data_IF_892881975455
#
_entry.id   IF_892881975455
#
_cell.length_a   1.000
_cell.length_b   1.000
_cell.length_c   1.000
_cell.angle_alpha   90.00
_cell.angle_beta   90.00
_cell.angle_gamma   90.00
#
_symmetry.space_group_name_H-M   'P 1'
#
loop_
_entity.id
_entity.type
_entity.pdbx_description
1 polymer ?
#
# COMPACT_ATOMS: atom_id res chain seq x y z
N UNK A 1 -16.78 20.64 2.94
CA UNK A 1 -15.42 20.30 2.22
C UNK A 1 -15.17 21.59 1.83
N UNK A 2 -13.79 21.66 2.27
CA UNK A 2 -13.06 23.28 2.89
C UNK A 2 -12.38 22.99 0.88
N UNK A 3 -13.14 23.87 -0.02
CA UNK A 3 -12.12 23.77 -1.77
C UNK A 3 -10.91 24.16 -1.60
N UNK A 4 -10.27 25.07 -0.46
CA UNK A 4 -8.75 25.31 -0.50
C UNK A 4 -8.20 24.17 -0.15
N UNK A 5 -8.48 23.64 0.82
CA UNK A 5 -7.42 21.87 1.24
C UNK A 5 -7.64 20.93 -0.29
N UNK A 6 -8.73 21.39 -0.68
CA UNK A 6 -9.05 20.17 -1.80
C UNK A 6 -8.04 20.46 -3.02
N UNK A 7 -7.68 21.66 -3.05
CA UNK A 7 -6.56 22.20 -3.83
C UNK A 7 -5.01 22.07 -3.42
N UNK A 8 -5.18 22.72 -2.32
CA UNK A 8 -4.29 21.95 -2.15
C UNK A 8 -3.38 20.24 -1.74
N UNK A 9 -4.36 19.65 -1.45
CA UNK A 9 -4.41 18.30 -1.50
C UNK A 9 -3.93 17.63 -2.77
N UNK A 10 -4.67 18.03 -3.99
CA UNK A 10 -4.26 17.63 -5.26
C UNK A 10 -3.47 17.91 -6.15
N UNK A 11 -2.96 19.61 -5.70
CA UNK A 11 -1.66 20.68 -6.08
C UNK A 11 -0.54 19.54 -5.37
N UNK A 12 -0.19 18.92 -4.35
CA UNK A 12 0.62 18.23 -3.49
C UNK A 12 0.98 16.76 -4.62
N UNK A 13 -0.19 16.49 -4.17
CA UNK A 13 -0.31 14.62 -5.11
C UNK A 13 -0.19 14.88 -6.26
N UNK A 14 -0.52 15.89 -7.22
CA UNK A 14 0.08 16.12 -8.67
C UNK A 14 1.73 16.73 -8.67
N UNK A 15 1.94 17.75 -7.87
CA UNK A 15 3.53 18.41 -8.26
C UNK A 15 4.12 17.41 -7.51
N UNK A 16 3.98 16.48 -6.41
CA UNK A 16 5.22 15.79 -5.59
C UNK A 16 4.62 14.56 -5.44
N UNK A 17 3.75 13.71 -5.34
CA UNK A 17 3.16 12.53 -5.40
C UNK A 17 3.65 11.59 -6.70
N UNK A 18 2.88 12.07 -7.81
CA UNK A 18 3.29 11.53 -9.26
C UNK A 18 4.53 12.16 -9.73
N UNK A 19 4.57 14.05 -9.56
CA UNK A 19 5.53 14.58 -9.98
C UNK A 19 5.64 14.27 -11.13
N UNK A 20 4.33 15.18 -12.03
CA UNK A 20 3.74 15.00 -13.21
C UNK A 20 5.64 16.46 -13.89
N UNK A 21 6.07 16.06 -14.82
CA UNK A 21 6.87 16.14 -15.56
C UNK A 21 6.65 17.11 -16.87
N UNK A 22 6.92 17.82 -17.18
CA UNK A 22 6.55 19.23 -18.67
C UNK A 22 6.37 18.20 -20.07
N UNK A 23 5.18 18.08 -20.23
CA UNK A 23 5.04 17.08 -21.72
C UNK A 23 4.72 16.15 -21.39
N UNK A 24 4.86 15.55 -20.19
CA UNK A 24 3.95 14.23 -20.00
C UNK A 24 2.57 14.05 -20.12
N UNK A 25 2.21 12.99 -20.89
CA UNK A 25 0.69 12.37 -20.24
C UNK A 25 0.20 12.06 -19.05
N UNK A 26 -0.10 12.48 -18.96
CA UNK A 26 -0.88 12.55 -16.99
C UNK A 26 -2.19 11.65 -17.23
N UNK A 27 -2.06 10.64 -16.86
CA UNK A 27 -3.56 9.49 -16.42
C UNK A 27 -3.96 9.96 -15.10
N UNK A 28 -5.29 10.08 -14.92
CA UNK A 28 -5.70 9.81 -13.93
C UNK A 28 -6.93 9.04 -13.45
N UNK A 29 -7.01 8.17 -12.54
CA UNK A 29 -8.15 7.14 -12.41
C UNK A 29 -8.63 7.48 -11.12
N UNK A 30 -10.37 7.94 -11.46
CA UNK A 30 -11.00 8.66 -10.66
C UNK A 30 -12.45 7.92 -10.28
N UNK A 31 -13.08 7.92 -9.23
CA UNK A 31 -14.74 7.31 -8.84
C UNK A 31 -15.24 8.45 -9.59
N UNK A 32 -16.30 7.93 -10.28
CA UNK A 32 -17.37 8.91 -11.02
C UNK A 32 -18.05 10.00 -9.78
N UNK A 33 -18.15 9.34 -8.80
CA UNK A 33 -18.24 10.26 -7.31
C UNK A 33 -17.55 11.47 -7.29
N UNK A 34 -16.21 11.60 -7.20
CA UNK A 34 -15.65 12.44 -6.96
C UNK A 34 -14.77 13.48 -8.19
N UNK A 35 -15.91 14.02 -9.03
CA UNK A 35 -15.86 14.62 -10.20
C UNK A 35 -14.63 16.08 -9.76
N UNK A 36 -14.76 17.00 -8.72
CA UNK A 36 -14.63 18.07 -8.14
C UNK A 36 -12.48 17.77 -7.96
N UNK A 37 -12.63 16.80 -7.33
CA UNK A 37 -11.41 16.36 -6.75
C UNK A 37 -10.53 16.04 -8.32
N UNK A 38 -11.55 14.85 -9.12
CA UNK A 38 -10.44 15.21 -10.38
C UNK A 38 -10.53 16.49 -11.06
N UNK A 39 -11.41 17.27 -11.65
CA UNK A 39 -10.95 18.68 -12.23
C UNK A 39 -9.69 19.01 -11.17
N UNK A 40 -9.66 19.17 -10.01
CA UNK A 40 -8.52 20.08 -9.06
C UNK A 40 -7.24 19.23 -9.52
N UNK A 41 -7.22 18.15 -9.86
CA UNK A 41 -6.06 16.71 -10.46
C UNK A 41 -5.64 17.37 -12.02
N UNK A 42 -6.75 17.80 -12.80
CA UNK A 42 -6.62 17.67 -13.82
C UNK A 42 -5.81 19.79 -14.29
N UNK A 43 -5.94 20.43 -13.23
CA UNK A 43 -5.84 21.91 -13.14
C UNK A 43 -4.09 21.89 -12.84
N UNK A 44 -3.97 21.12 -11.50
CA UNK A 44 -2.71 20.79 -11.19
C UNK A 44 -1.84 20.66 -12.17
N UNK A 45 -2.42 19.13 -13.06
CA UNK A 45 -1.71 18.07 -13.68
C UNK A 45 -1.44 19.46 -15.01
N UNK A 46 -1.82 20.29 -15.77
CA UNK A 46 -1.49 21.26 -16.56
C UNK A 46 -0.79 22.66 -16.13
N UNK A 47 -1.19 22.98 -14.86
CA UNK A 47 -0.07 24.09 -14.36
C UNK A 47 1.45 23.34 -14.34
N UNK A 48 1.81 21.83 -14.02
CA UNK A 48 2.71 21.41 -14.01
C UNK A 48 3.76 20.82 -15.20
N UNK A 49 2.34 21.76 -16.40
CA UNK A 49 3.32 21.44 -17.76
C UNK A 49 2.89 20.04 -18.63
N UNK A 50 1.99 19.19 -18.05
CA UNK A 50 1.07 18.30 -18.97
C UNK A 50 0.91 18.42 -20.30
N UNK A 51 1.41 17.56 -21.25
CA UNK A 51 1.16 17.42 -22.80
C UNK A 51 -0.68 17.32 -22.30
N UNK A 52 -1.12 16.49 -22.33
CA UNK A 52 -2.61 15.69 -22.13
C UNK A 52 -2.97 15.23 -20.42
N UNK A 53 -4.10 15.51 -19.87
CA UNK A 53 -4.55 15.24 -18.88
C UNK A 53 -5.80 13.82 -19.24
N UNK A 54 -5.97 12.61 -19.39
CA UNK A 54 -6.65 11.78 -19.46
C UNK A 54 -7.51 11.56 -17.82
N UNK A 55 -8.73 11.93 -17.48
CA UNK A 55 -9.48 11.05 -16.33
C UNK A 55 -10.18 10.01 -17.10
N UNK A 56 -9.98 8.95 -16.43
CA UNK A 56 -10.57 7.48 -16.48
C UNK A 56 -11.81 7.46 -15.35
N UNK A 57 -12.92 7.49 -15.43
CA UNK A 57 -14.02 7.39 -14.26
C UNK A 57 -13.71 5.97 -13.88
N UNK A 58 -13.95 5.64 -12.80
CA UNK A 58 -14.27 4.47 -12.63
C UNK A 58 -15.77 4.52 -10.97
N UNK A 59 -16.81 3.22 -11.70
CA UNK A 59 -18.18 3.26 -11.17
C UNK A 59 -18.25 1.91 -10.26
N UNK A 60 -18.17 1.85 -9.21
CA UNK A 60 -18.79 0.89 -8.17
C UNK A 60 -20.26 0.04 -8.60
N UNK A 61 -21.20 1.12 -8.91
CA UNK A 61 -22.38 0.80 -9.34
C UNK A 61 -22.67 0.53 -10.52
N UNK A 62 -22.09 0.73 -11.30
CA UNK A 62 -21.42 -0.08 -12.87
C UNK A 62 -20.83 -1.16 -13.14
N UNK A 63 -19.75 -1.67 -12.21
CA UNK A 63 -19.08 -2.63 -11.61
C UNK A 63 -20.02 -3.74 -10.88
N UNK A 64 -21.20 -3.42 -9.92
CA UNK A 64 -22.06 -4.54 -9.25
C UNK A 64 -23.03 -4.71 -10.60
N UNK A 65 -23.21 -3.84 -11.21
CA UNK A 65 -24.28 -4.32 -12.17
C UNK A 65 -24.09 -4.96 -13.48
N UNK A 66 -22.46 -4.77 -13.95
CA UNK A 66 -21.91 -6.03 -14.25
C UNK A 66 -21.68 -7.22 -13.97
N UNK A 67 -21.59 -7.59 -12.88
CA UNK A 67 -21.65 -8.49 -11.72
C UNK A 67 -22.88 -9.38 -12.21
N UNK A 68 -24.04 -8.50 -12.02
CA UNK A 68 -25.11 -9.35 -11.41
C UNK A 68 -26.10 -9.71 -13.05
N UNK A 69 -25.67 -8.57 -13.62
CA UNK A 69 -26.70 -9.27 -15.08
C UNK A 69 -25.83 -9.34 -16.52
N UNK A 70 -24.64 -9.12 -16.41
CA UNK A 70 -23.76 -9.54 -17.41
C UNK A 70 -23.16 -11.17 -17.60
N UNK A 71 -22.68 -12.03 -18.45
CA UNK A 71 -22.42 -13.17 -18.62
C UNK A 71 -20.75 -13.27 -18.19
N UNK A 72 -20.32 -13.59 -17.65
CA UNK A 72 -18.70 -14.18 -16.53
C UNK A 72 -17.82 -13.99 -18.42
N UNK A 73 -18.35 -15.05 -19.32
CA UNK A 73 -17.69 -15.10 -20.99
C UNK A 73 -17.41 -13.92 -21.19
N UNK A 74 -18.11 -12.76 -21.40
CA UNK A 74 -18.24 -11.46 -21.80
C UNK A 74 -17.62 -10.64 -20.91
N UNK A 75 -17.69 -10.49 -19.70
CA UNK A 75 -16.91 -10.02 -18.90
C UNK A 75 -15.29 -9.94 -18.89
N UNK A 76 -15.27 -11.40 -19.39
CA UNK A 76 -13.67 -11.51 -19.31
C UNK A 76 -12.90 -11.99 -20.90
N UNK A 77 -14.16 -11.37 -21.72
CA UNK A 77 -13.16 -11.06 -23.18
C UNK A 77 -13.25 -9.65 -23.17
N UNK A 78 -11.81 -9.29 -22.14
CA UNK A 78 -11.26 -7.84 -23.23
C UNK A 78 -11.18 -7.84 -24.06
N UNK A 79 -10.75 -5.89 -24.63
CA UNK A 79 -10.41 -6.00 -25.94
C UNK A 79 -9.03 -5.11 -26.04
N UNK A 80 -8.54 -5.35 -27.03
CA UNK A 80 -7.41 -4.76 -27.50
C UNK A 80 -6.97 -3.31 -26.94
N UNK A 81 -8.30 -2.82 -26.94
CA UNK A 81 -7.89 -1.19 -27.39
C UNK A 81 -7.76 -0.80 -25.94
N UNK A 82 -8.54 -1.59 -24.74
CA UNK A 82 -8.08 -1.44 -22.95
C UNK A 82 -6.95 -1.38 -22.72
N UNK A 83 -6.15 -2.15 -23.18
CA UNK A 83 -5.04 -2.66 -22.37
C UNK A 83 -3.97 -1.14 -23.41
N UNK A 84 -4.16 -1.12 -24.84
CA UNK A 84 -3.78 -0.31 -26.02
C UNK A 84 -3.79 1.01 -25.10
N UNK A 85 -4.96 1.84 -24.65
CA UNK A 85 -5.36 2.79 -24.01
C UNK A 85 -4.28 3.30 -22.97
N UNK A 86 -3.53 2.64 -22.41
CA UNK A 86 -2.52 2.53 -21.51
C UNK A 86 -1.03 3.00 -22.16
N UNK A 87 -0.71 1.34 -22.92
CA UNK A 87 0.69 1.27 -23.61
C UNK A 87 0.65 2.63 -24.78
N UNK A 88 -0.21 2.79 -25.44
CA UNK A 88 -0.04 4.19 -26.28
C UNK A 88 0.69 5.22 -25.56
N UNK A 89 0.30 5.46 -24.14
CA UNK A 89 0.67 6.58 -23.48
C UNK A 89 1.93 6.18 -22.73
N UNK A 90 2.33 5.32 -22.42
CA UNK A 90 3.67 4.81 -21.81
C UNK A 90 4.92 4.51 -23.37
N UNK A 91 4.23 4.62 -24.23
CA UNK A 91 5.35 4.38 -25.69
C UNK A 91 5.25 5.52 -26.38
N UNK A 92 4.73 6.81 -25.77
CA UNK A 92 4.53 7.69 -26.45
C UNK A 92 6.04 8.35 -26.03
N UNK A 93 6.83 9.31 -27.03
CA UNK A 93 8.12 9.98 -26.67
C UNK A 93 7.97 10.67 -25.41
N UNK A 94 7.17 11.56 -25.32
CA UNK A 94 7.06 12.41 -23.77
C UNK A 94 6.67 11.57 -23.13
N UNK A 95 6.45 10.29 -23.09
CA UNK A 95 5.85 9.45 -21.87
C UNK A 95 4.32 9.60 -20.89
N UNK A 96 4.54 8.83 -20.17
CA UNK A 96 2.61 8.98 -18.89
C UNK A 96 3.59 8.36 -17.80
N UNK A 97 2.43 9.95 -16.80
CA UNK A 97 2.51 9.22 -15.32
C UNK A 97 1.09 8.69 -15.02
N UNK A 98 1.12 8.45 -13.78
CA UNK A 98 -0.36 7.78 -13.52
C UNK A 98 -1.30 8.09 -12.21
N UNK A 99 -2.30 8.39 -11.60
CA UNK A 99 -2.53 9.16 -10.15
C UNK A 99 -3.82 7.89 -10.70
N UNK A 100 -3.82 7.22 -9.38
CA UNK A 100 -4.71 6.16 -9.01
C UNK A 100 -5.89 6.73 -7.16
N UNK A 101 -6.90 7.55 -7.68
CA UNK A 101 -8.09 7.67 -6.56
C UNK A 101 -8.96 6.34 -5.91
N UNK A 102 -8.36 6.49 -5.05
CA UNK A 102 -8.80 5.54 -4.01
C UNK A 102 -10.14 6.13 -3.38
N UNK A 103 -11.60 5.82 -3.62
CA UNK A 103 -12.78 6.19 -3.02
C UNK A 103 -13.86 5.29 -2.73
N UNK A 104 -13.39 4.02 -2.25
CA UNK A 104 -13.80 2.60 -2.65
C UNK A 104 -14.93 2.48 -1.33
N UNK A 105 -16.56 2.17 -1.44
CA UNK A 105 -17.38 1.74 -1.07
C UNK A 105 -17.51 0.31 -0.30
N UNK A 106 -16.10 0.31 0.74
CA UNK A 106 -15.89 -1.70 1.22
C UNK A 106 -16.92 -2.36 1.15
N UNK A 107 -18.46 -2.02 0.87
CA UNK A 107 -19.69 -3.07 0.85
C UNK A 107 -20.27 -2.84 -0.44
N UNK A 108 -19.86 -2.24 -1.66
CA UNK A 108 -19.98 -1.96 -2.75
C UNK A 108 -20.30 -3.19 -3.23
N UNK A 109 -19.37 -3.87 -3.62
CA UNK A 109 -19.61 -5.46 -4.13
C UNK A 109 -20.14 -6.80 -3.09
N UNK A 110 -20.45 -6.21 -1.66
CA UNK A 110 -20.96 -7.21 -0.84
C UNK A 110 -22.43 -7.87 -1.48
N UNK A 111 -22.65 -9.31 -1.17
CA UNK A 111 -23.68 -10.36 -1.68
C UNK A 111 -23.68 -10.41 -3.10
N UNK A 112 -22.51 -10.45 -3.89
CA UNK A 112 -22.23 -10.95 -5.31
C UNK A 112 -21.63 -12.44 -4.95
N UNK A 113 -21.73 -12.91 -6.46
CA UNK A 113 -20.86 -13.96 -6.40
C UNK A 113 -19.36 -13.90 -6.45
N UNK A 114 -19.09 -14.03 -5.19
CA UNK A 114 -17.55 -14.31 -5.14
C UNK A 114 -16.78 -14.88 -6.26
N UNK A 115 -16.76 -16.06 -6.82
CA UNK A 115 -16.55 -17.09 -7.57
C UNK A 115 -16.26 -16.32 -9.04
N UNK A 116 -17.47 -15.35 -9.07
CA UNK A 116 -17.33 -15.05 -10.66
C UNK A 116 -16.74 -14.27 -10.42
N UNK A 117 -16.38 -13.02 -9.63
CA UNK A 117 -16.02 -11.95 -9.41
C UNK A 117 -14.13 -11.96 -9.24
N UNK A 118 -13.92 -13.14 -8.36
CA UNK A 118 -12.44 -13.82 -8.28
C UNK A 118 -12.35 -13.96 -9.85
N UNK A 119 -12.86 -14.48 -10.51
CA UNK A 119 -12.11 -14.89 -11.99
C UNK A 119 -12.39 -13.61 -13.22
N UNK A 120 -13.18 -12.86 -12.82
CA UNK A 120 -13.00 -11.48 -13.38
C UNK A 120 -12.12 -10.93 -13.35
N UNK A 121 -11.83 -10.71 -11.67
CA UNK A 121 -10.78 -9.83 -11.52
C UNK A 121 -9.47 -10.54 -12.21
N UNK A 122 -9.26 -11.82 -12.14
CA UNK A 122 -8.28 -12.49 -12.65
C UNK A 122 -8.09 -12.16 -14.27
N UNK A 123 -8.91 -12.68 -14.53
CA UNK A 123 -8.85 -12.49 -15.81
C UNK A 123 -8.01 -10.98 -16.36
N UNK A 124 -9.30 -9.91 -16.08
CA UNK A 124 -8.57 -8.30 -16.13
C UNK A 124 -6.88 -7.96 -15.28
N UNK A 125 -6.42 -8.63 -14.59
CA UNK A 125 -5.12 -8.65 -13.97
C UNK A 125 -4.67 -9.30 -14.91
N UNK A 126 -4.67 -10.76 -15.11
CA UNK A 126 -3.85 -11.32 -16.72
C UNK A 126 -3.59 -10.42 -17.50
N UNK A 127 -4.96 -10.07 -18.39
CA UNK A 127 -5.08 -8.99 -19.30
C UNK A 127 -3.93 -7.79 -19.38
N UNK A 128 -4.32 -6.94 -18.33
CA UNK A 128 -3.36 -5.82 -17.63
C UNK A 128 -1.83 -5.65 -17.63
N UNK A 129 -1.83 -7.24 -17.38
CA UNK A 129 -0.27 -7.25 -17.02
C UNK A 129 1.04 -6.36 -17.77
N UNK A 130 0.80 -6.09 -18.69
CA UNK A 130 2.00 -5.56 -20.15
C UNK A 130 1.75 -4.04 -19.46
N UNK A 131 0.48 -3.74 -18.74
CA UNK A 131 0.61 -2.43 -18.09
C UNK A 131 0.86 -2.13 -17.18
N UNK A 132 0.23 -3.37 -16.16
CA UNK A 132 1.05 -3.13 -14.75
C UNK A 132 2.83 -3.35 -14.48
N UNK A 133 3.31 -4.20 -15.23
CA UNK A 133 4.70 -3.79 -15.85
C UNK A 133 5.54 -2.70 -15.42
N UNK A 134 4.83 -1.33 -16.06
CA UNK A 134 5.50 -0.25 -16.16
C UNK A 134 5.51 0.58 -14.58
N UNK A 135 4.28 0.13 -14.22
CA UNK A 135 4.10 0.58 -12.57
C UNK A 135 4.85 -0.26 -11.69
N UNK A 136 5.07 -1.62 -11.82
CA UNK A 136 5.32 -2.36 -10.55
C UNK A 136 7.32 -2.64 -10.84
N UNK A 137 7.78 -2.17 -11.95
CA UNK A 137 9.18 -2.26 -12.12
C UNK A 137 9.59 -0.59 -11.96
N UNK A 138 8.52 0.58 -11.74
CA UNK A 138 8.80 2.18 -11.94
C UNK A 138 9.31 2.71 -12.77
N UNK A 139 9.23 2.22 -13.92
CA UNK A 139 9.35 2.78 -15.51
C UNK A 139 8.65 3.79 -16.29
N UNK A 140 7.36 4.15 -15.21
CA UNK A 140 6.76 5.27 -15.11
C UNK A 140 6.82 5.64 -13.60
N UNK A 141 6.09 6.76 -13.21
CA UNK A 141 5.36 7.50 -11.97
C UNK A 141 4.16 6.79 -11.77
N UNK A 142 3.80 6.68 -10.77
CA UNK A 142 2.72 6.52 -10.27
C UNK A 142 2.05 6.47 -8.82
N UNK A 143 1.00 6.89 -8.67
CA UNK A 143 0.59 7.33 -7.02
C UNK A 143 -0.51 6.99 -6.74
N UNK A 144 -0.74 6.62 -5.93
CA UNK A 144 -2.24 6.06 -5.21
C UNK A 144 -2.57 6.98 -4.11
N UNK A 145 -3.54 7.47 -4.05
CA UNK A 145 -4.35 8.13 -2.72
C UNK A 145 -5.09 8.14 -2.70
N UNK A 146 -5.93 8.53 -1.43
CA UNK A 146 -7.31 8.21 -1.48
C UNK A 146 -8.52 10.08 -1.10
N UNK A 147 -9.37 9.17 -1.47
CA UNK A 147 -10.71 10.49 -1.13
C UNK A 147 -11.81 9.83 -0.64
N UNK A 148 -12.78 10.58 0.27
CA UNK A 148 -13.55 10.03 1.36
C UNK A 148 -15.25 9.60 0.11
N UNK A 149 -15.23 8.17 0.31
CA UNK A 149 -16.65 8.07 -0.39
C UNK A 149 -17.84 7.85 0.59
N UNK A 150 -19.10 8.17 0.27
CA UNK A 150 -19.93 8.39 1.43
C UNK A 150 -20.25 6.58 1.97
N UNK A 151 -19.87 5.73 1.00
CA UNK A 151 -19.92 4.58 1.98
C UNK A 151 -18.67 4.05 3.26
N UNK A 152 -17.67 4.49 2.63
CA UNK A 152 -16.41 4.51 3.56
C UNK A 152 -16.93 5.69 4.48
N UNK A 153 -17.03 6.40 4.10
CA UNK A 153 -17.27 7.84 5.62
C UNK A 153 -18.18 6.78 6.63
N UNK A 154 -19.30 6.46 6.16
CA UNK A 154 -20.18 5.79 6.91
C UNK A 154 -19.60 4.73 7.65
N UNK A 155 -18.89 3.97 7.03
CA UNK A 155 -17.85 2.52 7.55
C UNK A 155 -16.86 2.91 9.03
N UNK A 156 -16.63 4.21 8.37
CA UNK A 156 -15.49 4.34 9.43
C UNK A 156 -15.88 5.64 10.63
N UNK A 157 -17.16 6.00 10.86
CA UNK A 157 -18.12 6.69 11.31
C UNK A 157 -19.61 6.39 11.21
N UNK A 158 -19.78 5.12 11.73
CA UNK A 158 -20.85 4.86 11.83
C UNK A 158 -22.31 5.79 12.26
N UNK A 159 -21.54 6.38 13.78
CA UNK A 159 -22.53 6.87 14.60
C UNK A 159 -22.68 8.20 14.13
N UNK A 160 -22.09 9.16 12.98
CA UNK A 160 -22.57 10.18 12.18
C UNK A 160 -23.99 10.29 11.09
N UNK A 161 -24.32 11.04 11.10
CA UNK A 161 -25.19 11.74 9.66
C UNK A 161 -24.23 11.44 8.23
N UNK A 162 -24.36 11.45 7.37
CA UNK A 162 -23.73 10.68 6.82
C UNK A 162 -23.08 11.92 6.32
N UNK A 163 -23.28 12.75 5.85
CA UNK A 163 -22.80 14.26 5.45
C UNK A 163 -21.61 14.44 6.41
N UNK A 164 -21.53 14.61 7.42
CA UNK A 164 -20.81 14.52 8.83
C UNK A 164 -19.84 14.02 8.58
N UNK A 165 -20.14 12.17 8.68
CA UNK A 165 -19.32 11.86 8.31
C UNK A 165 -17.99 11.90 6.73
N UNK A 166 -18.85 12.01 6.20
CA UNK A 166 -17.61 12.10 5.04
C UNK A 166 -16.69 13.66 5.17
N UNK A 167 -17.41 14.65 5.91
CA UNK A 167 -16.50 16.16 6.25
C UNK A 167 -15.40 15.51 7.49
N UNK A 168 -15.85 15.00 8.04
CA UNK A 168 -15.06 14.59 9.16
C UNK A 168 -13.87 13.55 8.45
N UNK A 169 -14.06 12.79 7.52
CA UNK A 169 -12.90 11.70 6.74
C UNK A 169 -12.20 12.57 6.10
N UNK A 170 -12.65 14.01 5.35
CA UNK A 170 -11.83 14.73 5.03
C UNK A 170 -10.96 15.17 5.65
N UNK A 171 -11.50 15.44 6.56
CA UNK A 171 -10.29 16.86 7.73
C UNK A 171 -9.48 15.45 8.22
N UNK A 172 -9.74 14.09 8.53
CA UNK A 172 -8.96 13.40 8.96
C UNK A 172 -7.80 13.36 7.71
N UNK A 173 -8.38 12.76 6.51
CA UNK A 173 -7.46 12.47 5.06
C UNK A 173 -6.76 13.69 5.04
N UNK A 174 -6.89 15.20 5.36
CA UNK A 174 -6.15 16.26 5.15
C UNK A 174 -5.22 16.59 6.25
N UNK A 175 -5.59 15.90 7.56
CA UNK A 175 -4.45 15.83 8.40
C UNK A 175 -3.10 14.82 8.34
N UNK A 176 -3.58 13.71 7.97
CA UNK A 176 -2.52 12.15 8.32
C UNK A 176 -1.53 12.61 6.62
N UNK A 177 -2.28 13.13 5.88
CA UNK A 177 -1.78 13.43 4.26
C UNK A 177 -1.04 14.99 4.79
N UNK A 178 -0.73 15.42 5.86
CA UNK A 178 -0.21 17.01 6.01
C UNK A 178 -0.84 18.04 5.27
N UNK A 179 -1.95 18.12 4.59
CA UNK A 179 -2.25 19.02 4.03
C UNK A 179 -3.23 20.37 4.70
N UNK A 180 -3.08 19.86 6.50
CA UNK A 180 -3.89 20.75 7.07
C UNK A 180 -3.08 21.43 7.51
N UNK A 181 -1.51 21.44 7.38
CA UNK A 181 -0.24 22.19 7.66
C UNK A 181 -0.34 24.05 6.88
N UNK A 182 -1.30 23.74 5.81
CA UNK A 182 -1.24 25.18 4.98
C UNK A 182 0.34 24.86 3.77
N UNK A 183 0.89 24.51 4.13
CA UNK A 183 2.23 23.94 3.55
C UNK A 183 2.23 22.12 2.90
N UNK A 184 1.28 21.69 2.12
CA UNK A 184 1.71 19.90 2.62
C UNK A 184 3.09 19.63 1.10
N UNK A 185 3.56 20.62 0.44
CA UNK A 185 4.22 20.18 -0.35
C UNK A 185 5.92 20.28 1.04
N UNK A 186 5.63 21.59 1.36
CA UNK A 186 7.56 21.44 2.40
C UNK A 186 7.20 20.59 3.91
N UNK A 187 6.09 19.99 4.18
CA UNK A 187 5.53 19.24 4.80
C UNK A 187 6.27 17.73 4.14
N UNK A 188 5.98 17.54 3.16
CA UNK A 188 6.67 16.12 2.86
C UNK A 188 7.84 15.73 2.36
N UNK A 189 8.27 17.38 1.70
CA UNK A 189 9.43 17.37 1.54
C UNK A 189 10.79 17.04 2.39
N UNK A 190 9.68 17.65 4.12
CA UNK A 190 10.60 17.93 5.60
C UNK A 190 10.51 15.69 5.49
N UNK A 191 9.23 15.38 5.75
CA UNK A 191 8.72 13.85 6.22
C UNK A 191 9.60 12.64 5.08
N UNK A 192 9.79 12.89 3.39
CA UNK A 192 10.66 12.59 2.63
C UNK A 192 12.39 12.16 2.66
N UNK A 193 12.45 13.43 3.25
CA UNK A 193 13.80 13.69 4.10
C UNK A 193 14.08 12.84 5.25
N UNK A 194 13.47 12.87 5.66
CA UNK A 194 13.65 12.25 7.42
C UNK A 194 13.35 10.82 6.98
N UNK A 195 12.66 10.29 6.51
CA UNK A 195 12.14 8.83 6.08
C UNK A 195 13.55 7.97 5.25
N UNK A 196 13.97 8.85 3.94
CA UNK A 196 14.88 8.37 3.35
C UNK A 196 16.30 8.00 4.32
N UNK A 197 16.53 9.02 5.28
CA UNK A 197 18.05 9.20 6.22
C UNK A 197 17.69 7.85 6.78
N UNK A 198 16.30 7.33 7.00
CA UNK A 198 16.20 6.18 7.98
C UNK A 198 16.50 4.91 7.01
N UNK A 199 15.48 5.23 6.21
CA UNK A 199 16.10 3.40 5.14
C UNK A 199 17.76 3.66 4.65
N UNK A 200 18.20 4.82 4.28
CA UNK A 200 19.71 4.98 3.71
C UNK A 200 20.52 4.13 5.07
N UNK A 201 20.32 4.95 6.63
CA UNK A 201 20.88 4.06 7.65
C UNK A 201 20.15 2.65 7.85
N UNK A 202 19.48 2.23 7.66
CA UNK A 202 18.81 0.31 8.16
C UNK A 202 19.95 -0.30 7.04
N UNK A 203 19.99 0.19 5.37
CA UNK A 203 20.69 0.01 4.49
C UNK A 203 22.42 0.02 4.64
N UNK A 204 23.25 1.02 5.44
CA UNK A 204 24.07 1.07 5.65
C UNK A 204 23.94 -0.07 6.58
N UNK A 205 23.64 -0.48 8.04
CA UNK A 205 23.90 -1.16 8.58
C UNK A 205 24.48 -3.04 8.05
N UNK A 206 23.79 -3.18 7.26
CA UNK A 206 23.92 -4.65 7.00
C UNK A 206 23.53 -5.83 7.54
N UNK A 207 21.46 -5.22 7.85
CA UNK A 207 21.15 -6.21 8.75
C UNK A 207 20.88 -7.79 7.82
N UNK A 208 21.47 -8.67 9.12
CA UNK A 208 20.92 -9.79 9.17
C UNK A 208 19.56 -10.69 9.26
N UNK A 209 19.30 -9.90 10.60
CA UNK A 209 17.74 -9.71 11.11
C UNK A 209 17.43 -8.78 11.77
N UNK A 210 15.99 -9.08 12.30
CA UNK A 210 15.52 -7.68 13.24
C UNK A 210 14.94 -8.51 13.99
N UNK A 211 14.32 -8.34 15.51
CA UNK A 211 14.16 -8.88 16.48
C UNK A 211 13.30 -7.97 17.19
N UNK A 212 11.81 -8.38 17.31
CA UNK A 212 10.87 -7.50 17.90
C UNK A 212 10.14 -7.84 19.00
N UNK A 213 9.98 -7.59 20.01
CA UNK A 213 9.20 -7.88 21.19
C UNK A 213 7.99 -6.71 21.70
N UNK A 214 7.13 -6.91 22.59
CA UNK A 214 6.08 -6.46 22.67
C UNK A 214 5.31 -6.78 24.40
N UNK A 215 4.59 -5.54 25.08
CA UNK A 215 4.32 -6.51 26.14
C UNK A 215 2.72 -7.77 25.85
N UNK A 216 2.14 -7.20 24.91
CA UNK A 216 0.94 -8.24 24.29
C UNK A 216 1.35 -9.63 23.92
N UNK A 217 3.00 -9.86 24.22
CA UNK A 217 3.62 -11.23 23.80
C UNK A 217 4.44 -11.43 23.01
N UNK A 218 4.30 -10.46 22.19
CA UNK A 218 5.13 -10.71 20.74
C UNK A 218 6.58 -10.83 21.12
N UNK A 219 7.25 -11.70 20.46
CA UNK A 219 8.46 -11.87 20.14
C UNK A 219 8.93 -12.90 19.07
N UNK A 220 9.27 -11.71 17.97
CA UNK A 220 9.59 -12.26 16.39
C UNK A 220 10.77 -11.90 16.14
N UNK A 221 11.21 -12.94 15.46
CA UNK A 221 12.75 -12.50 15.07
C UNK A 221 12.63 -13.14 13.34
N UNK A 222 12.62 -12.11 12.56
CA UNK A 222 12.29 -11.77 10.80
C UNK A 222 13.93 -12.00 10.66
N UNK A 223 14.61 -13.26 9.78
CA UNK A 223 15.52 -12.81 8.99
C UNK A 223 15.23 -12.55 7.33
N UNK A 224 16.32 -11.33 7.07
CA UNK A 224 16.17 -11.23 6.00
C UNK A 224 16.60 -11.52 4.82
N UNK A 225 15.94 -11.26 3.56
CA UNK A 225 16.59 -12.10 2.29
C UNK A 225 18.11 -11.86 1.88
N UNK A 226 18.53 -12.00 0.94
CA UNK A 226 19.77 -11.86 0.52
C UNK A 226 19.69 -11.00 -0.18
N UNK A 227 20.82 -10.52 0.18
CA UNK A 227 21.28 -9.09 -0.19
C UNK A 227 20.05 -8.06 -0.57
N UNK A 228 19.08 -8.16 1.16
CA UNK A 228 17.99 -7.18 0.57
C UNK A 228 18.44 -5.70 1.04
N UNK A 229 17.66 -4.99 0.38
CA UNK A 229 17.61 -3.33 0.81
C UNK A 229 16.63 -2.81 1.49
N UNK A 230 16.27 -1.96 2.31
CA UNK A 230 15.13 -1.37 3.13
C UNK A 230 14.97 -0.25 1.86
N UNK A 231 13.57 -0.30 1.77
CA UNK A 231 12.81 0.52 0.71
C UNK A 231 11.88 1.50 1.86
N UNK A 232 11.36 2.55 1.16
CA UNK A 232 10.52 3.40 1.35
C UNK A 232 10.90 5.20 1.22
N UNK A 233 10.10 6.02 1.60
CA UNK A 233 9.85 7.12 1.43
C UNK A 233 9.63 7.73 0.13
N UNK A 234 10.28 7.39 -0.56
CA UNK A 234 9.64 7.36 -2.13
C UNK A 234 10.67 6.90 -3.54
N UNK A 235 10.27 6.44 -4.76
CA UNK A 235 10.66 5.82 -5.61
C UNK A 235 11.28 6.81 -6.63
N UNK A 236 11.93 5.82 -7.58
CA UNK A 236 12.54 6.37 -8.46
C UNK A 236 12.18 5.50 -10.12
N UNK A 237 12.34 6.60 -11.22
CA UNK A 237 11.88 5.73 -12.43
C UNK A 237 13.38 5.16 -12.84
N UNK A 238 13.35 4.41 -13.89
CA UNK A 238 15.08 4.16 -14.40
C UNK A 238 15.59 5.72 -15.25
N UNK A 239 15.17 6.72 -15.66
CA UNK A 239 15.40 7.71 -15.83
C UNK A 239 16.04 8.70 -14.58
N UNK A 240 15.25 8.33 -13.17
CA UNK A 240 15.85 9.04 -12.40
C UNK A 240 14.86 10.16 -12.05
N UNK A 241 13.31 10.21 -12.00
CA UNK A 241 12.47 10.72 -11.54
C UNK A 241 12.57 10.38 -10.30
N UNK A 242 12.08 11.36 -9.15
CA UNK A 242 11.40 10.92 -8.21
C UNK A 242 10.23 11.04 -8.00
N UNK A 243 9.12 10.20 -7.34
CA UNK A 243 8.25 10.58 -7.09
C UNK A 243 7.69 9.58 -5.39
N UNK A 244 6.27 9.82 -5.19
CA UNK A 244 5.62 9.38 -3.66
C UNK A 244 4.73 8.25 -4.19
N UNK A 245 5.06 6.94 -4.68
CA UNK A 245 3.79 6.04 -5.00
C UNK A 245 2.81 5.83 -4.38
N UNK A 246 2.63 6.12 -2.58
CA UNK A 246 1.24 6.06 -2.01
C UNK A 246 1.39 7.53 -1.15
N UNK A 247 0.28 7.83 -0.68
CA UNK A 247 0.21 9.18 0.11
C UNK A 247 -1.47 8.79 1.00
N UNK A 248 -1.06 8.48 2.22
CA UNK A 248 0.11 8.66 2.87
C UNK A 248 0.98 7.50 2.74
N UNK A 249 2.46 8.09 3.20
CA UNK A 249 3.70 6.36 3.63
C UNK A 249 4.27 7.04 4.54
N UNK A 250 4.76 6.16 5.66
CA UNK A 250 5.57 6.47 6.65
C UNK A 250 6.52 5.58 7.55
N UNK A 251 6.71 4.44 6.24
CA UNK A 251 7.24 3.10 6.46
C UNK A 251 8.65 3.21 5.67
N UNK A 252 8.89 2.40 6.32
CA UNK A 252 10.66 1.40 5.76
C UNK A 252 10.41 0.23 5.82
N UNK A 253 10.42 -0.51 4.41
CA UNK A 253 10.46 -1.49 4.80
C UNK A 253 11.29 -2.78 3.89
N UNK A 254 11.43 -3.68 3.81
CA UNK A 254 12.32 -4.86 3.71
C UNK A 254 11.73 -5.89 3.42
N UNK A 255 12.16 -7.12 2.51
CA UNK A 255 11.72 -8.47 2.13
C UNK A 255 12.75 -9.04 3.31
N UNK A 256 11.32 -9.86 4.16
CA UNK A 256 12.21 -11.56 4.90
C UNK A 256 12.53 -12.29 4.06
N UNK A 257 13.54 -13.00 4.75
CA UNK A 257 13.89 -14.20 4.25
C UNK A 257 12.79 -15.46 4.64
N UNK A 258 12.16 -15.97 3.58
CA UNK A 258 10.67 -17.19 3.57
C UNK A 258 11.03 -18.26 4.29
N UNK A 259 12.23 -19.07 4.97
CA UNK A 259 12.52 -19.78 5.77
C UNK A 259 13.17 -19.15 6.78
N UNK A 260 13.04 -17.70 7.51
CA UNK A 260 14.26 -17.40 8.37
C UNK A 260 13.11 -16.54 9.66
N UNK A 261 11.68 -16.68 9.63
CA UNK A 261 11.40 -16.08 10.34
C UNK A 261 11.03 -17.37 11.52
N UNK A 262 10.89 -16.81 13.24
CA UNK A 262 10.75 -17.87 14.01
C UNK A 262 10.07 -16.95 15.25
N UNK A 263 9.24 -17.11 15.86
CA UNK A 263 8.70 -16.58 16.93
C UNK A 263 7.28 -16.69 16.80
N UNK A 264 6.21 -15.74 18.34
CA UNK A 264 5.10 -15.51 18.10
C UNK A 264 4.80 -13.97 17.77
N UNK A 265 3.71 -13.90 16.70
CA UNK A 265 3.22 -12.28 16.83
C UNK A 265 1.94 -11.88 17.17
N UNK A 266 1.44 -10.99 17.62
CA UNK A 266 -0.04 -10.73 18.04
C UNK A 266 -0.46 -9.22 17.29
N UNK A 267 -1.58 -9.48 16.32
CA UNK A 267 -2.36 -8.38 16.22
C UNK A 267 -2.26 -7.35 17.03
N UNK A 268 -1.72 -6.14 16.78
CA UNK A 268 -2.38 -4.61 17.38
C UNK A 268 -3.44 -4.02 17.21
N UNK A 269 -3.89 -4.69 15.56
CA UNK A 269 -5.38 -3.71 15.08
C UNK A 269 -6.05 -4.92 14.12
N UNK A 270 -7.46 -4.54 14.81
CA UNK A 270 -8.12 -5.53 13.35
C UNK A 270 -7.75 -5.34 11.93
N UNK A 271 -7.97 -6.03 11.38
CA UNK A 271 -7.70 -6.22 9.88
C UNK A 271 -8.81 -6.59 8.94
N UNK A 272 -8.98 -5.59 8.04
CA UNK A 272 -10.02 -6.22 7.06
C UNK A 272 -9.93 -7.04 5.88
N UNK A 273 -10.77 -8.11 5.88
CA UNK A 273 -10.37 -8.92 4.73
C UNK A 273 -11.89 -9.82 4.08
N UNK A 274 -12.59 -9.35 2.90
CA UNK A 274 -13.18 -9.61 2.50
C UNK A 274 -14.23 -9.10 3.18
N UNK A 275 -14.28 -8.06 3.23
CA UNK A 275 -15.29 -7.48 4.24
C UNK A 275 -15.51 -7.67 5.25
N UNK A 276 -14.95 -8.19 6.58
CA UNK A 276 -14.90 -8.74 7.23
C UNK A 276 -13.43 -8.23 8.29
N UNK A 277 -13.90 -8.06 10.08
CA UNK A 277 -12.80 -8.14 10.68
C UNK A 277 -12.29 -9.13 10.85
N UNK A 278 -10.58 -9.54 11.19
CA UNK A 278 -10.55 -10.23 12.04
C UNK A 278 -10.03 -9.53 13.13
N UNK A 279 -10.17 -10.08 14.37
CA UNK A 279 -9.18 -9.16 15.36
C UNK A 279 -9.02 -9.94 16.84
N UNK A 280 -8.13 -9.75 17.41
CA UNK A 280 -7.33 -10.21 18.74
C UNK A 280 -6.60 -11.28 17.44
N UNK A 281 -5.79 -11.49 16.55
CA UNK A 281 -5.31 -12.43 15.81
C UNK A 281 -3.84 -12.69 16.44
N UNK A 282 -3.53 -13.84 16.54
CA UNK A 282 -1.80 -14.51 16.43
C UNK A 282 -1.62 -15.46 15.93
N UNK A 283 -0.33 -15.44 15.41
CA UNK A 283 0.31 -16.77 14.80
C UNK A 283 1.59 -16.66 14.86
N UNK A 284 2.10 -17.86 14.71
CA UNK A 284 3.47 -18.45 15.32
C UNK A 284 3.93 -19.27 14.35
N UNK A 285 5.38 -18.71 13.79
CA UNK A 285 6.41 -18.83 12.57
C UNK A 285 7.06 -20.28 13.75
N UNK A 286 7.26 -20.99 12.28
CA UNK A 286 8.52 -21.63 12.52
C UNK A 286 9.62 -21.73 11.37
N UNK A 287 10.45 -21.55 11.23
CA UNK A 287 11.61 -22.03 9.87
C UNK A 287 10.35 -21.11 8.58
N UNK A 288 10.08 -19.88 8.96
CA UNK A 288 9.03 -19.07 7.81
C UNK A 288 8.12 -19.13 8.00
N UNK A 289 7.48 -20.43 8.54
CA UNK A 289 5.84 -21.51 8.02
C UNK A 289 5.12 -20.84 9.88
N UNK A 290 4.08 -20.68 9.34
CA UNK A 290 2.88 -20.39 10.03
C UNK A 290 2.28 -22.13 10.68
N UNK A 291 2.92 -22.12 11.93
CA UNK A 291 2.67 -23.84 12.46
C UNK A 291 1.52 -23.45 12.99
N UNK A 292 1.15 -22.54 13.94
CA UNK A 292 -0.11 -22.01 14.56
C UNK A 292 -0.76 -20.59 14.68
N UNK A 293 -2.20 -20.63 14.57
CA UNK A 293 -2.59 -19.18 14.34
C UNK A 293 -3.93 -19.57 15.46
N UNK A 294 -4.24 -18.00 15.84
CA UNK A 294 -5.69 -17.65 16.16
C UNK A 294 -6.16 -16.54 15.98
N UNK A 295 -7.59 -16.53 16.36
CA UNK A 295 -8.27 -15.16 16.97
C UNK A 295 -9.48 -14.94 17.08
N UNK A 296 -9.56 -13.86 18.34
CA UNK A 296 -10.80 -14.02 18.58
C UNK A 296 -12.07 -13.55 17.94
N UNK A 297 -11.61 -13.12 16.80
CA UNK A 297 -13.33 -13.39 15.80
C UNK A 297 -12.55 -13.40 14.32
N UNK A 298 -13.49 -14.30 13.63
CA UNK A 298 -13.03 -14.81 12.26
C UNK A 298 -12.45 -15.31 12.24
N UNK A 299 -11.55 -16.30 13.31
CA UNK A 299 -10.20 -17.18 13.12
C UNK A 299 -10.40 -18.04 11.64
N UNK A 300 -12.01 -18.25 11.38
CA UNK A 300 -11.77 -18.93 9.71
C UNK A 300 -11.13 -18.78 8.68
N UNK A 301 -11.50 -16.87 8.70
CA UNK A 301 -11.09 -16.18 7.59
C UNK A 301 -9.38 -16.19 7.93
N UNK A 302 -8.51 -15.87 8.78
CA UNK A 302 -7.29 -15.97 9.11
C UNK A 302 -6.73 -17.08 8.70
N UNK A 303 -7.48 -18.33 9.30
CA UNK A 303 -7.25 -19.84 8.26
C UNK A 303 -7.32 -19.58 6.52
N UNK A 304 -8.52 -19.18 6.22
CA UNK A 304 -8.28 -19.61 4.38
C UNK A 304 -7.36 -18.12 4.15
N UNK A 305 -7.60 -17.28 4.22
CA UNK A 305 -6.39 -16.19 3.78
C UNK A 305 -4.73 -16.92 4.03
N UNK A 306 -4.46 -17.62 4.96
CA UNK A 306 -2.71 -18.33 5.30
C UNK A 306 -3.37 -19.23 4.29
N UNK A 307 -4.08 -20.34 3.38
CA UNK A 307 -4.42 -21.40 2.81
C UNK A 307 -4.47 -20.87 1.18
N UNK A 308 -4.57 -19.60 0.67
CA UNK A 308 -4.86 -19.14 -0.07
C UNK A 308 -3.77 -19.91 -1.58
N UNK A 309 -2.71 -20.29 -0.59
CA UNK A 309 -2.07 -20.65 -1.72
C UNK A 309 -0.95 -21.18 -0.93
N UNK A 310 0.32 -22.34 -1.54
CA UNK A 310 1.53 -22.62 -0.78
C UNK A 310 2.22 -21.89 0.07
N UNK A 311 2.54 -20.73 -0.50
CA UNK A 311 2.91 -19.73 -0.11
C UNK A 311 2.62 -18.60 0.87
N UNK A 312 1.03 -18.33 1.18
CA UNK A 312 0.22 -17.71 1.67
C UNK A 312 0.54 -17.25 3.11
N UNK A 313 1.28 -18.60 3.85
CA UNK A 313 1.40 -18.89 5.38
C UNK A 313 3.07 -18.08 5.48
N UNK A 314 3.41 -17.47 4.45
CA UNK A 314 4.90 -17.09 4.99
C UNK A 314 4.39 -15.56 4.60
N UNK A 315 5.94 -14.91 5.32
CA UNK A 315 5.97 -13.38 5.02
C UNK A 315 6.64 -13.00 3.87
N UNK A 316 5.88 -12.28 3.12
CA UNK A 316 6.59 -10.54 2.51
C UNK A 316 7.36 -9.67 2.38
N UNK A 317 7.01 -9.25 3.50
CA UNK A 317 7.65 -8.45 3.87
C UNK A 317 7.38 -7.70 5.44
N UNK A 318 8.21 -6.93 5.95
CA UNK A 318 8.10 -6.54 7.06
C UNK A 318 8.76 -4.97 7.38
N UNK A 319 7.77 -4.52 7.44
CA UNK A 319 7.94 -2.34 7.45
C UNK A 319 7.77 -2.54 8.59
N UNK A 320 8.60 -1.20 9.27
CA UNK A 320 8.59 0.11 10.10
C UNK A 320 8.24 1.22 10.46
N UNK A 321 7.18 0.97 10.78
CA UNK A 321 6.50 2.24 11.20
C UNK A 321 6.24 2.86 12.35
N UNK A 322 6.63 3.87 12.73
CA UNK A 322 6.62 4.52 14.22
C UNK A 322 4.97 4.95 15.01
N UNK A 323 4.74 4.60 16.03
CA UNK A 323 3.49 4.89 16.80
C UNK A 323 3.40 5.93 17.23
N UNK A 324 4.21 7.33 16.59
CA UNK A 324 4.22 8.52 16.32
C UNK A 324 3.66 8.78 15.24
N UNK A 325 3.02 7.81 14.53
CA UNK A 325 2.17 8.10 13.22
C UNK A 325 1.20 8.57 12.90
N UNK A 326 1.48 9.95 12.15
CA UNK A 326 -0.38 10.44 12.30
C UNK A 326 -1.42 9.85 12.11
N UNK A 327 -1.60 8.70 11.22
CA UNK A 327 -2.60 7.62 10.88
C UNK A 327 -2.63 7.36 12.83
N UNK A 328 -1.63 7.07 12.99
CA UNK A 328 -1.71 5.98 14.46
C UNK A 328 -2.41 7.23 15.42
N UNK A 329 -1.89 7.87 15.73
CA UNK A 329 -2.38 8.84 16.58
C UNK A 329 -3.77 9.34 16.21
N UNK A 330 -4.15 9.30 15.12
CA UNK A 330 -5.97 9.39 15.18
C UNK A 330 -6.62 8.72 15.69
N UNK A 331 -6.28 7.62 16.24
CA UNK A 331 -7.14 6.87 16.52
C UNK A 331 -8.34 6.23 16.04
N UNK A 332 -7.99 6.36 14.48
CA UNK A 332 -9.08 5.68 13.68
C UNK A 332 -8.40 4.44 13.07
N UNK A 333 -9.65 3.88 12.94
CA UNK A 333 -10.00 2.37 11.70
C UNK A 333 -10.03 2.84 10.43
N UNK A 334 -9.22 2.63 9.15
CA UNK A 334 -10.15 3.69 8.10
C UNK A 334 -10.29 2.50 7.19
N UNK A 335 -11.01 1.21 7.75
CA UNK A 335 -10.66 0.15 6.63
C UNK A 335 -10.36 0.36 5.54
N UNK A 336 -8.95 0.46 5.30
CA UNK A 336 -8.64 1.40 3.74
C UNK A 336 -6.97 0.95 4.11
N UNK A 337 -6.24 -0.36 3.46
CA UNK A 337 -5.07 -0.75 3.75
C UNK A 337 -3.76 0.41 3.43
N UNK A 338 -4.13 1.32 2.53
CA UNK A 338 -3.28 2.92 1.76
C UNK A 338 -2.84 3.36 3.17
N UNK A 339 -4.20 3.26 4.21
CA UNK A 339 -3.71 4.23 5.59
C UNK A 339 -3.46 3.05 6.63
N UNK A 340 -4.52 1.97 6.98
CA UNK A 340 -4.12 0.87 7.87
C UNK A 340 -2.53 0.83 8.09
N UNK A 341 -2.07 0.08 7.21
CA UNK A 341 -0.63 -0.41 7.36
C UNK A 341 0.48 0.95 7.55
N UNK A 342 0.00 2.21 7.46
CA UNK A 342 1.04 3.02 7.65
C UNK A 342 0.79 3.78 9.49
N UNK A 343 -0.12 2.82 10.18
CA UNK A 343 -0.31 3.19 11.18
C UNK A 343 0.67 2.68 12.15
N UNK A 344 1.29 1.67 12.01
CA UNK A 344 1.78 1.07 12.98
C UNK A 344 2.83 0.10 12.25
N UNK A 345 3.86 -0.78 12.91
CA UNK A 345 4.82 -1.36 12.44
C UNK A 345 3.78 -2.77 11.77
N UNK A 346 4.09 -3.43 10.54
CA UNK A 346 3.30 -4.52 9.92
C UNK A 346 4.28 -5.59 9.40
N UNK A 347 3.69 -6.67 9.04
CA UNK A 347 4.07 -8.12 8.08
C UNK A 347 3.48 -7.90 7.01
N UNK A 348 3.38 -8.33 5.72
CA UNK A 348 2.79 -8.82 4.85
C UNK A 348 2.73 -10.36 4.56
N UNK A 349 1.57 -10.98 4.76
CA UNK A 349 1.66 -12.13 4.48
C UNK A 349 1.91 -12.56 3.00
N UNK A 350 2.69 -13.38 2.47
CA UNK A 350 2.38 -13.74 0.84
C UNK A 350 3.58 -13.00 0.59
N UNK A 351 3.24 -12.73 -0.83
CA UNK A 351 4.85 -11.99 -1.91
C UNK A 351 5.26 -11.09 -1.75
N UNK A 352 6.42 -11.17 -1.73
CA UNK A 352 7.38 -9.75 -1.77
C UNK A 352 7.60 -9.00 -3.03
N UNK A 353 7.76 -8.04 -2.72
CA UNK A 353 8.42 -6.86 -3.61
C UNK A 353 9.72 -6.66 -3.86
N UNK A 354 10.05 -7.09 -5.51
CA UNK A 354 11.57 -7.29 -5.95
C UNK A 354 12.16 -6.14 -5.70
N UNK A 355 11.78 -4.73 -6.12
CA UNK A 355 12.75 -3.83 -5.21
C UNK A 355 13.22 -3.75 -3.64
N UNK A 356 12.94 -4.55 -3.56
CA UNK A 356 13.50 -4.83 -1.69
C UNK A 356 14.42 -5.58 -1.53
N UNK A 357 15.33 -6.22 -2.81
CA UNK A 357 16.73 -6.53 -2.82
C UNK A 357 17.47 -6.48 -4.21
N UNK A 358 18.62 -6.12 -4.00
CA UNK A 358 19.92 -5.58 -4.69
C UNK A 358 19.35 -5.46 -6.34
N UNK A 359 18.96 -4.86 -7.07
CA UNK A 359 18.81 -5.02 -8.54
C UNK A 359 17.56 -6.16 -8.82
N UNK A 360 17.02 -6.09 -7.70
CA UNK A 360 15.76 -6.97 -7.76
C UNK A 360 14.44 -7.39 -8.96
N UNK A 361 14.36 -6.02 -9.24
CA UNK A 361 13.12 -5.47 -10.68
C UNK A 361 13.96 -6.10 -11.66
N UNK A 362 15.02 -6.28 -11.90
CA UNK A 362 15.85 -6.96 -12.88
C UNK A 362 16.08 -8.85 -13.22
N UNK A 363 15.57 -8.81 -12.09
CA UNK A 363 15.75 -10.25 -11.85
C UNK A 363 14.31 -11.52 -12.17
N UNK A 364 15.13 -12.57 -12.38
CA UNK A 364 14.19 -13.70 -12.82
C UNK A 364 13.34 -13.99 -11.15
N UNK A 365 12.18 -14.89 -11.80
CA UNK A 365 11.54 -15.42 -10.41
C UNK A 365 12.47 -16.32 -9.85
N UNK A 366 13.29 -17.26 -10.48
CA UNK A 366 14.34 -18.30 -10.26
C UNK A 366 15.10 -17.32 -9.12
N UNK A 367 15.74 -16.47 -9.58
CA UNK A 367 16.78 -15.54 -9.20
C UNK A 367 16.07 -14.89 -7.44
N UNK A 368 14.41 -14.57 -7.76
CA UNK A 368 14.44 -13.80 -6.62
C UNK A 368 14.20 -15.19 -5.32
N UNK A 369 13.53 -15.99 -5.67
CA UNK A 369 13.65 -17.54 -4.96
C UNK A 369 14.84 -17.85 -4.23
N UNK A 370 15.85 -17.92 -4.87
CA UNK A 370 17.55 -18.65 -4.72
C UNK A 370 17.68 -17.00 -3.46
N UNK A 371 17.48 -15.98 -3.53
CA UNK A 371 17.50 -14.73 -2.50
C UNK A 371 16.51 -14.92 -1.52
N UNK A 372 16.17 -15.89 -1.08
CA UNK A 372 14.84 -16.44 0.01
C UNK A 372 13.78 -15.51 -0.49
N UNK A 373 13.17 -14.75 -1.40
CA UNK A 373 12.18 -14.10 -1.41
C UNK A 373 11.21 -14.69 -1.30
N UNK A 374 9.78 -14.31 -0.74
CA UNK A 374 9.00 -15.27 -1.02
C UNK A 374 7.83 -14.58 -2.13
N UNK A 375 7.00 -15.71 -2.56
CA UNK A 375 5.94 -15.66 -3.49
C UNK A 375 4.86 -16.16 -3.58
N UNK A 376 3.91 -15.48 -3.68
CA UNK A 376 2.71 -15.87 -3.50
C UNK A 376 1.80 -14.86 -4.42
N UNK A 377 -0.05 -15.30 -4.61
CA UNK A 377 -0.43 -14.78 -5.63
C UNK A 377 -1.38 -13.83 -3.96
N UNK A 378 -1.32 -13.90 -3.11
CA UNK A 378 -1.65 -12.76 -2.07
C UNK A 378 -0.60 -11.98 -1.74
N UNK A 379 -0.75 -10.65 -1.06
CA UNK A 379 0.03 -9.96 -0.03
C UNK A 379 -0.96 -9.03 0.67
N UNK A 380 -0.90 -8.90 1.94
CA UNK A 380 -1.87 -8.32 2.57
C UNK A 380 -1.36 -8.42 4.38
N UNK A 381 -0.85 -6.96 4.29
CA UNK A 381 -0.70 -5.82 5.18
C UNK A 381 -1.46 -6.37 6.68
N UNK A 382 -1.16 -6.56 7.54
CA UNK A 382 -1.09 -6.58 9.33
C UNK A 382 -0.37 -5.95 10.43
N UNK A 383 -0.96 -5.67 10.86
CA UNK A 383 -0.15 -4.56 11.71
C UNK A 383 -0.04 -5.08 13.03
N UNK A 384 1.56 -4.85 13.32
CA UNK A 384 1.52 -5.81 14.57
C UNK A 384 2.78 -5.15 15.89
N UNK A 385 2.69 -3.55 15.48
CA UNK A 385 3.32 -2.88 16.10
C UNK A 385 2.43 -1.86 17.57
N UNK A 386 3.59 -2.09 18.46
CA UNK A 386 2.72 -1.30 19.34
C UNK A 386 3.40 0.17 20.20
N UNK A 387 2.67 0.66 20.86
CA UNK A 387 3.95 1.58 21.73
C UNK A 387 5.11 1.36 22.55
N UNK A 388 4.84 0.14 23.32
CA UNK A 388 6.23 -0.58 23.67
C UNK A 388 6.75 -1.11 23.19
N UNK A 389 6.14 -1.33 21.61
CA UNK A 389 7.56 -1.96 20.95
C UNK A 389 9.02 -2.12 21.11
N UNK A 390 9.69 -3.05 21.20
CA UNK A 390 10.99 -2.89 21.08
C UNK A 390 11.87 -3.47 19.90
N UNK A 391 12.66 -2.80 19.21
CA UNK A 391 13.00 -3.64 17.92
C UNK A 391 14.58 -3.59 18.11
N UNK A 392 15.67 -4.68 17.98
CA UNK A 392 16.47 -4.81 17.57
C UNK A 392 16.83 -5.62 15.80
N UNK A 393 18.13 -4.39 15.74
CA UNK A 393 18.70 -5.45 14.56
C UNK A 393 20.09 -6.28 14.79
N UNK A 394 20.31 -7.26 14.12
CA UNK A 394 21.23 -8.34 14.38
C UNK A 394 22.07 -8.24 12.95
N UNK A 395 23.49 -7.10 12.82
CA UNK A 395 23.88 -6.94 11.72
C UNK A 395 24.88 -8.41 11.14
N UNK A 396 25.54 -8.43 10.10
CA UNK A 396 25.94 -9.17 9.56
C UNK A 396 27.29 -9.65 10.37
N UNK A 397 27.75 -8.21 10.60
CA UNK A 397 29.41 -8.22 11.52
C UNK A 397 29.59 -8.74 12.78
N UNK A 398 27.83 -8.59 13.25
CA UNK A 398 27.63 -9.79 14.56
C UNK A 398 27.34 -8.52 15.68
N UNK A 399 27.47 -6.94 15.40
CA UNK A 399 26.70 -5.86 16.30
C UNK A 399 25.26 -6.33 16.28
N UNK A 400 24.86 -5.93 17.19
CA UNK A 400 23.11 -5.57 17.70
C UNK A 400 23.10 -4.19 17.82
N UNK A 401 22.15 -3.63 17.20
CA UNK A 401 22.01 -2.47 16.93
C UNK A 401 20.18 -1.96 17.53
N UNK A 402 20.01 -0.95 18.78
CA UNK A 402 18.27 -0.68 18.85
C UNK A 402 18.33 0.13 17.43
N UNK A 403 17.01 -0.38 16.98
CA UNK A 403 16.11 0.27 16.30
C UNK A 403 15.36 0.53 16.72
N UNK A 404 14.21 0.57 17.52
CA UNK A 404 13.12 1.22 17.98
C UNK A 404 13.06 0.80 19.67
N UNK A 405 12.62 2.10 20.51
CA UNK A 405 12.56 2.00 21.68
C UNK A 405 11.15 2.87 22.21
N UNK A 406 10.21 2.24 22.94
CA UNK A 406 8.97 2.70 22.63
C UNK A 406 8.16 2.96 21.65
N UNK A 407 8.24 2.01 20.62
CA UNK A 407 7.29 2.45 19.38
C UNK A 407 8.09 2.77 18.56
N UNK A 408 9.14 4.13 18.74
CA UNK A 408 9.91 4.78 18.00
C UNK A 408 10.82 4.45 17.59
N UNK A 409 11.48 5.18 16.61
CA UNK A 409 12.79 5.38 15.92
C UNK A 409 14.14 5.99 17.34
N UNK A 410 14.76 4.98 17.13
CA UNK A 410 16.24 5.57 18.34
C UNK A 410 17.29 5.99 17.15
N UNK A 411 16.95 5.19 15.84
CA UNK A 411 18.38 5.00 14.94
C UNK A 411 18.51 6.37 14.55
#
# INVERSE_FOLDING_TARGET
MNQHYLQLYADFIVKVGVNVRPRQNFIVRCPVTMPDFAHACVRAGYEAGAKTVVVRWEDDKLTRLNMELADEKDLTAMKPYELRSYLDYAEDPDGCCTLAIHAEDPEALAGLDAGKLNRVNLARRTFMKPWQEYTMNDRVQWCVAAVPAPGWAAKVFPELPLDEAVEKLWALIFDVCRVSTGDPVGAWQKHVAVTKARRDRMNALELDRIHMTSSNGTDLTVGLADDATWEGASSKTEDGIEFIANVPTEEVFCAPHRERTNGIVYGTKPYAYNGQLIEGWHVTFKDGVVVEHGAEKNADLLAELLSTDENSNRIGEIALVPASSPINRSGVLFYNTLFDENAACHIAFGDSYPGTTAGGTGLTREQLDARGMNHSSLHEDVMIGAEDSEITGKCRDGRTVQLFQNGVWVL
#
